data_IF_789795974394
#
_entry.id   IF_789795974394
#
_cell.length_a   1.000
_cell.length_b   1.000
_cell.length_c   1.000
_cell.angle_alpha   90.00
_cell.angle_beta   90.00
_cell.angle_gamma   90.00
#
_symmetry.space_group_name_H-M   'P 1'
#
loop_
_entity.id
_entity.type
_entity.pdbx_description
1 polymer ?
#
# COMPACT_ATOMS: atom_id res chain seq x y z
N UNK A 1 -6.76 13.48 9.96
CA UNK A 1 -5.78 12.20 10.43
C UNK A 1 -5.32 11.37 8.56
N UNK A 2 -3.90 11.48 8.95
CA UNK A 2 -3.42 11.17 7.86
C UNK A 2 -3.40 9.65 6.94
N UNK A 3 -3.82 9.63 6.00
CA UNK A 3 -4.14 8.34 5.09
C UNK A 3 -3.01 7.52 4.20
N UNK A 4 -2.45 6.23 4.27
CA UNK A 4 -1.48 5.95 3.46
C UNK A 4 -1.87 4.74 3.38
N UNK A 5 -1.75 4.77 1.41
CA UNK A 5 -2.30 3.39 0.36
C UNK A 5 -0.97 2.57 0.60
N UNK A 6 -1.26 1.11 0.75
CA UNK A 6 -0.28 0.43 0.81
C UNK A 6 -0.52 -0.93 -0.42
N UNK A 7 0.52 -0.78 -1.33
CA UNK A 7 0.52 -1.47 -2.52
C UNK A 7 1.84 -2.58 -2.43
N UNK A 8 1.61 -4.11 -2.64
CA UNK A 8 2.32 -5.14 -3.11
C UNK A 8 1.83 -5.75 -4.15
N UNK A 9 2.95 -6.22 -5.34
CA UNK A 9 2.13 -7.28 -6.02
C UNK A 9 2.52 -8.83 -5.64
N UNK A 10 3.23 -8.92 -4.66
CA UNK A 10 2.95 -10.07 -4.04
C UNK A 10 2.25 -10.46 -2.57
N UNK A 11 2.04 -11.43 -2.91
CA UNK A 11 1.10 -11.88 -1.29
C UNK A 11 1.43 -13.05 -0.63
N UNK A 12 3.07 -13.45 -0.90
CA UNK A 12 3.32 -14.37 0.39
C UNK A 12 3.85 -13.98 1.37
N UNK A 13 4.24 -15.48 2.32
CA UNK A 13 4.13 -15.10 3.67
C UNK A 13 5.00 -14.28 3.96
N UNK A 14 5.99 -14.11 3.55
CA UNK A 14 7.31 -13.11 3.86
C UNK A 14 6.54 -11.51 3.74
N UNK A 15 5.71 -11.15 2.43
CA UNK A 15 5.37 -9.87 2.11
C UNK A 15 4.19 -9.80 3.43
N UNK A 16 3.64 -11.08 3.86
CA UNK A 16 2.26 -10.62 4.73
C UNK A 16 2.94 -10.26 6.06
N UNK A 17 4.04 -10.99 6.76
CA UNK A 17 4.67 -10.90 7.76
C UNK A 17 5.26 -9.17 7.85
N UNK A 18 6.01 -9.14 7.17
CA UNK A 18 6.24 -7.52 6.75
C UNK A 18 5.43 -6.61 6.68
N UNK A 19 4.10 -6.79 6.04
CA UNK A 19 3.08 -5.72 5.82
C UNK A 19 2.56 -5.87 6.92
N UNK A 20 2.48 -6.78 7.44
CA UNK A 20 1.75 -6.65 9.17
C UNK A 20 2.14 -5.86 9.85
N UNK A 21 3.28 -5.69 10.01
CA UNK A 21 4.28 -5.37 10.97
C UNK A 21 4.18 -3.49 10.47
N UNK A 22 4.30 -3.32 9.08
CA UNK A 22 4.53 -1.91 9.10
C UNK A 22 2.90 -1.26 9.44
N UNK A 23 2.20 -1.83 8.87
CA UNK A 23 0.42 -1.24 8.95
C UNK A 23 0.92 -1.32 10.31
N UNK A 24 0.93 -1.81 11.35
CA UNK A 24 0.92 -2.27 13.17
C UNK A 24 1.68 -0.76 12.92
N UNK A 25 2.97 -0.65 12.71
CA UNK A 25 3.39 0.42 13.27
C UNK A 25 2.73 2.01 12.50
N UNK A 26 2.29 1.64 11.51
CA UNK A 26 1.62 3.23 11.24
C UNK A 26 0.60 3.51 11.80
N UNK A 27 -0.43 2.61 12.59
CA UNK A 27 -1.44 2.62 13.03
C UNK A 27 -0.94 3.27 14.77
N UNK A 28 -0.15 2.67 15.14
CA UNK A 28 0.49 3.23 16.51
C UNK A 28 1.23 4.74 16.08
N UNK A 29 1.31 5.37 15.10
CA UNK A 29 1.36 6.27 14.61
C UNK A 29 0.70 7.38 14.47
N UNK A 30 -0.63 6.54 14.29
CA UNK A 30 -2.36 7.62 13.98
C UNK A 30 -2.03 7.71 12.68
N UNK A 31 -1.55 6.87 11.67
CA UNK A 31 -1.86 7.34 10.06
C UNK A 31 -2.70 5.72 10.14
N UNK A 32 -3.60 5.80 9.45
CA UNK A 32 -4.90 5.19 8.96
C UNK A 32 -4.44 4.47 7.31
N UNK A 33 -4.09 2.50 7.19
CA UNK A 33 -4.00 2.39 6.05
C UNK A 33 -5.18 1.93 5.39
N UNK A 34 -4.81 2.10 4.22
CA UNK A 34 -5.96 1.77 3.41
C UNK A 34 -5.03 0.98 2.04
N UNK A 35 -5.40 -0.48 2.05
CA UNK A 35 -5.01 -1.55 1.05
C UNK A 35 -5.54 -1.59 0.00
N UNK A 36 -4.14 -2.57 -1.11
CA UNK A 36 -4.77 -2.31 -2.14
C UNK A 36 -5.80 -3.34 -2.31
N UNK A 37 -7.22 -3.69 -2.81
CA UNK A 37 -7.92 -4.27 -2.93
C UNK A 37 -7.52 -5.98 -2.94
N UNK A 38 -6.57 -6.12 -4.10
CA UNK A 38 -6.49 -7.78 -4.41
C UNK A 38 -5.62 -7.96 -3.28
N UNK A 39 -4.67 -7.56 -2.76
CA UNK A 39 -3.36 -7.34 -1.90
C UNK A 39 -4.19 -7.95 -0.58
N UNK A 40 -5.09 -6.68 -0.21
CA UNK A 40 -5.79 -6.90 0.65
C UNK A 40 -6.73 -8.55 0.86
N UNK A 41 -7.50 -8.63 0.00
CA UNK A 41 -8.22 -9.91 -0.19
C UNK A 41 -7.21 -11.48 -0.10
N UNK A 42 -6.06 -11.05 -0.85
CA UNK A 42 -4.91 -12.43 -0.79
C UNK A 42 -4.62 -12.82 0.42
N UNK A 43 -4.35 -11.52 1.30
CA UNK A 43 -3.87 -11.52 2.76
C UNK A 43 -5.30 -11.53 4.03
N UNK A 44 -6.14 -11.58 3.41
CA UNK A 44 -7.79 -11.78 4.52
C UNK A 44 -7.72 -10.36 5.63
N UNK A 45 -6.89 -9.21 4.73
CA UNK A 45 -7.08 -8.21 5.40
C UNK A 45 -8.53 -7.16 4.97
N UNK A 46 -9.36 -7.76 3.92
CA UNK A 46 -10.01 -6.62 3.43
C UNK A 46 -11.52 -6.75 4.25
N UNK A 47 -11.79 -7.35 5.36
CA UNK A 47 -12.80 -6.84 6.23
C UNK A 47 -12.19 -6.06 7.58
N UNK A 48 -11.16 -6.06 7.56
CA UNK A 48 -10.63 -4.87 8.51
C UNK A 48 -9.80 -3.72 8.65
N UNK A 49 -9.70 -3.61 7.25
CA UNK A 49 -9.20 -2.48 6.48
C UNK A 49 -9.71 -1.42 5.29
N UNK A 50 -9.39 -0.23 5.45
CA UNK A 50 -10.47 0.50 3.91
C UNK A 50 -9.48 -0.21 3.11
N UNK A 51 -10.24 -0.44 1.53
CA UNK A 51 -9.42 -0.84 0.39
C UNK A 51 -9.35 0.39 -0.82
N UNK A 52 -8.55 0.29 -1.49
CA UNK A 52 -8.64 0.51 -2.96
C UNK A 52 -8.38 0.11 -3.84
N UNK A 53 -9.20 0.46 -5.07
CA UNK A 53 -9.02 -0.22 -6.61
C UNK A 53 -8.20 0.15 -7.50
N UNK A 54 -8.45 1.77 -7.26
CA UNK A 54 -7.73 2.48 -8.78
C UNK A 54 -7.44 4.02 -8.19
N UNK A 55 -7.60 4.73 -8.98
CA UNK A 55 -7.10 5.84 -8.78
C UNK A 55 -8.31 7.02 -8.24
N UNK A 56 -9.83 6.45 -8.71
CA UNK A 56 -10.85 7.41 -7.86
C UNK A 56 -10.53 6.95 -6.71
N UNK A 57 -10.75 5.84 -6.16
CA UNK A 57 -10.53 5.08 -4.71
C UNK A 57 -9.72 6.62 -3.90
N UNK A 58 -8.37 6.21 -4.10
CA UNK A 58 -7.40 6.98 -3.80
C UNK A 58 -7.83 8.42 -3.78
N UNK A 59 -8.58 9.08 -5.06
CA UNK A 59 -9.07 10.79 -4.86
C UNK A 59 -9.97 10.81 -3.88
N UNK A 60 -10.79 9.84 -3.66
CA UNK A 60 -12.23 9.88 -2.63
C UNK A 60 -11.99 10.02 -1.38
N UNK A 61 -10.78 9.17 -0.94
CA UNK A 61 -10.37 8.52 0.43
C UNK A 61 -9.41 9.36 0.89
N UNK A 62 -9.09 10.82 -0.05
CA UNK A 62 -8.21 11.59 0.52
C UNK A 62 -7.12 11.02 1.16
N UNK A 63 -6.41 10.33 0.33
CA UNK A 63 -4.99 9.46 0.48
C UNK A 63 -3.83 10.51 0.60
N UNK A 64 -2.96 10.69 1.86
CA UNK A 64 -1.72 11.29 1.60
C UNK A 64 -0.40 10.54 1.09
N UNK A 65 0.08 10.13 1.30
CA UNK A 65 0.93 8.89 0.78
C UNK A 65 0.58 7.53 0.10
N UNK A 66 1.18 7.58 -0.80
CA UNK A 66 1.36 5.89 -1.59
C UNK A 66 2.67 5.24 -1.05
N UNK A 67 2.44 4.09 -0.30
CA UNK A 67 3.94 3.19 -0.05
C UNK A 67 3.77 1.95 -1.13
N UNK A 68 4.87 1.71 -1.99
CA UNK A 68 4.78 0.61 -2.74
C UNK A 68 5.83 -0.23 -2.22
N UNK A 69 5.58 -1.63 -2.40
CA UNK A 69 6.78 -2.65 -1.73
C UNK A 69 7.10 -3.40 -2.58
N UNK A 70 8.31 -3.70 -2.72
CA UNK A 70 8.70 -4.36 -3.66
C UNK A 70 9.91 -4.03 -4.60
N UNK A 71 10.19 -4.61 -6.28
CA UNK A 71 11.21 -4.17 -6.80
C UNK A 71 11.00 -2.63 -7.55
N UNK A 72 11.95 -2.48 -8.44
CA UNK A 72 11.99 -1.64 -9.47
C UNK A 72 10.53 -1.39 -10.19
N UNK A 73 10.10 -3.07 -10.67
CA UNK A 73 9.14 -2.70 -11.51
C UNK A 73 7.80 -2.76 -10.78
N UNK A 74 7.85 -2.89 -9.42
CA UNK A 74 6.23 -2.97 -8.78
C UNK A 74 6.29 -1.09 -8.51
N UNK A 75 7.35 -0.75 -7.98
CA UNK A 75 7.83 1.04 -8.18
C UNK A 75 7.07 1.65 -9.29
N UNK A 76 7.73 0.81 -10.19
CA UNK A 76 7.13 1.97 -11.75
C UNK A 76 5.74 1.48 -12.01
N UNK A 77 5.32 0.85 -11.59
CA UNK A 77 3.79 0.11 -12.07
C UNK A 77 3.28 0.85 -11.01
N UNK A 78 3.40 1.19 -9.35
CA UNK A 78 2.72 2.20 -8.91
C UNK A 78 2.29 3.08 -8.94
N UNK A 79 2.91 4.02 -10.14
CA UNK A 79 2.84 5.02 -10.87
C UNK A 79 1.26 5.37 -11.73
N UNK A 80 1.31 4.39 -12.30
CA UNK A 80 -0.35 4.00 -12.95
C UNK A 80 -1.36 4.35 -11.35
N UNK A 81 -1.49 4.23 -10.21
CA UNK A 81 -2.55 4.29 -9.53
C UNK A 81 -2.24 5.81 -8.85
N UNK A 82 -1.41 6.19 -8.84
CA UNK A 82 -1.45 8.07 -8.50
C UNK A 82 -1.34 9.09 -9.47
N UNK A 83 -0.71 9.20 -10.82
CA UNK A 83 -0.58 9.84 -11.90
C UNK A 83 -0.55 11.03 -11.49
N UNK A 84 -1.77 11.49 -11.71
CA UNK A 84 -1.84 13.12 -11.71
C UNK A 84 -2.46 13.62 -10.41
N UNK A 85 -2.69 12.74 -9.55
CA UNK A 85 -3.44 12.85 -7.73
C UNK A 85 -2.59 13.43 -7.12
N UNK A 86 -1.11 13.95 -7.50
CA UNK A 86 0.09 14.79 -6.44
C UNK A 86 0.43 14.03 -5.50
N UNK A 87 -0.49 12.93 -5.10
CA UNK A 87 0.44 11.72 -3.92
C UNK A 87 1.63 11.29 -3.92
N UNK A 88 2.79 11.80 -2.93
CA UNK A 88 3.94 11.28 -2.82
C UNK A 88 4.26 9.95 -2.82
N UNK A 89 4.74 8.99 -3.38
CA UNK A 89 5.36 7.96 -3.52
C UNK A 89 6.48 7.36 -2.93
N UNK A 90 6.35 6.36 -1.78
CA UNK A 90 7.49 5.77 -1.25
C UNK A 90 7.62 4.49 -1.73
N UNK A 91 8.94 4.59 -2.32
CA UNK A 91 9.18 3.02 -2.97
C UNK A 91 9.78 2.05 -1.45
N UNK A 92 9.54 1.33 -1.30
CA UNK A 92 9.81 -0.24 -0.59
C UNK A 92 10.58 -0.63 -0.96
N UNK A 93 12.28 -0.61 -1.21
CA UNK A 93 12.78 -2.20 -1.78
C UNK A 93 13.09 -3.54 -1.28
N UNK A 94 11.85 -4.13 -1.22
CA UNK A 94 11.86 -5.65 -0.51
C UNK A 94 13.24 -6.86 -1.76
N UNK A 95 13.15 -6.87 -3.14
CA UNK A 95 14.06 -7.09 -3.36
C UNK A 95 14.90 -7.91 -3.02
N UNK A 96 15.06 -7.98 -3.22
CA UNK A 96 16.46 -7.90 -2.36
C UNK A 96 17.32 -8.29 -2.51
N UNK A 97 17.54 -8.18 -2.45
CA UNK A 97 18.24 -8.12 -2.33
C UNK A 97 19.51 -8.84 -2.43
N UNK A 98 19.32 -8.93 -2.88
CA UNK A 98 20.49 -9.62 -3.89
C UNK A 98 20.77 -11.06 -3.74
#
# INVERSE_FOLDING_TARGET
MMKAAIYSQKSDLDTFLYLSKFVSELEKRGVQAVLHEEMANAMQFSKIFETFCGKEDLKQKKVDLFFTFGGDGTIVNSLLYVQDLEIPVVGVNTGRLG
#
